data_IF_987300015975
#
_entry.id   IF_987300015975
#
_cell.length_a   1.000
_cell.length_b   1.000
_cell.length_c   1.000
_cell.angle_alpha   90.00
_cell.angle_beta   90.00
_cell.angle_gamma   90.00
#
_symmetry.space_group_name_H-M   'P 1'
#
loop_
_entity.id
_entity.type
_entity.pdbx_description
1 polymer ?
#
# COMPACT_ATOMS: atom_id res chain seq x y z
N UNK A 1 -2.47 13.35 1.99
CA UNK A 1 -2.22 12.75 3.11
C UNK A 1 -1.66 13.75 4.37
N UNK A 2 -1.34 15.58 4.15
CA UNK A 2 -1.27 16.18 5.06
C UNK A 2 -3.03 16.67 5.66
N UNK A 3 -3.95 16.70 4.80
CA UNK A 3 -5.70 16.72 5.17
C UNK A 3 -5.83 15.96 5.55
N UNK A 4 -5.34 14.79 5.48
CA UNK A 4 -6.40 13.42 6.30
C UNK A 4 -5.86 13.10 7.20
N UNK A 5 -4.75 13.50 7.65
CA UNK A 5 -3.86 13.63 9.10
C UNK A 5 -4.68 14.37 9.98
N UNK A 6 -5.57 14.36 10.99
CA UNK A 6 -6.16 15.09 11.70
C UNK A 6 -6.04 13.83 13.80
N UNK A 7 -7.38 14.14 14.03
CA UNK A 7 -7.05 13.35 14.95
C UNK A 7 -6.94 12.25 15.29
N UNK A 8 -8.07 11.32 13.53
CA UNK A 8 -7.43 10.47 13.36
C UNK A 8 -6.88 10.19 11.70
N UNK A 9 -6.74 9.02 11.03
CA UNK A 9 -6.35 9.06 9.47
C UNK A 9 -7.70 8.68 8.76
N UNK A 10 -8.10 9.87 8.50
CA UNK A 10 -9.10 9.78 7.14
C UNK A 10 -9.33 9.46 5.35
N UNK A 11 -9.64 8.80 5.65
CA UNK A 11 -10.00 8.10 3.89
C UNK A 11 -10.31 9.22 3.07
N UNK A 12 -10.92 10.20 3.15
CA UNK A 12 -10.70 11.07 2.48
C UNK A 12 -11.76 12.75 3.00
N UNK A 13 -11.48 14.42 2.53
CA UNK A 13 -12.12 15.14 3.27
C UNK A 13 -12.88 15.42 3.19
N UNK A 14 -13.61 15.13 1.44
CA UNK A 14 -14.96 15.57 1.10
C UNK A 14 -15.88 14.87 1.77
N UNK A 15 -16.11 13.33 1.77
CA UNK A 15 -17.13 12.68 2.36
C UNK A 15 -16.09 11.38 3.10
N UNK A 16 -17.29 10.49 4.06
CA UNK A 16 -17.21 9.70 4.75
C UNK A 16 -16.35 10.01 6.19
N UNK A 17 -15.35 10.56 5.50
CA UNK A 17 -14.20 10.76 7.02
C UNK A 17 -13.97 10.32 8.08
N UNK A 18 -14.12 8.59 7.79
CA UNK A 18 -13.93 7.59 8.49
C UNK A 18 -12.40 6.73 8.48
N UNK A 19 -12.29 6.29 9.88
CA UNK A 19 -11.08 5.08 9.85
C UNK A 19 -11.52 3.96 8.48
N UNK A 20 -11.21 3.74 7.41
CA UNK A 20 -11.32 3.32 6.70
C UNK A 20 -9.90 2.31 6.36
N UNK A 21 -9.67 0.90 7.31
CA UNK A 21 -8.47 0.54 7.58
C UNK A 21 -8.11 0.02 6.53
N UNK A 22 -8.74 -0.25 5.24
CA UNK A 22 -8.12 -0.95 4.38
C UNK A 22 -7.40 0.13 3.30
N UNK A 23 -7.61 1.32 3.67
CA UNK A 23 -6.88 3.04 3.01
C UNK A 23 -6.08 2.75 3.51
N UNK A 24 -5.47 2.34 4.76
CA UNK A 24 -4.77 2.93 5.39
C UNK A 24 -3.01 2.91 5.08
N UNK A 25 -2.86 1.30 4.20
CA UNK A 25 -2.15 0.77 4.10
C UNK A 25 -1.38 1.82 3.08
N UNK A 26 -1.29 2.47 2.27
CA UNK A 26 -0.80 3.50 1.05
C UNK A 26 -0.72 4.95 1.83
N UNK A 27 -1.60 5.01 2.86
CA UNK A 27 -1.36 5.99 3.59
C UNK A 27 -0.50 6.38 5.07
N UNK A 28 -0.47 4.95 5.88
CA UNK A 28 0.72 4.84 6.50
C UNK A 28 2.20 4.89 5.91
N UNK A 29 2.19 4.14 4.93
CA UNK A 29 3.44 3.90 4.28
C UNK A 29 3.96 5.58 4.04
N UNK A 30 2.99 6.35 3.50
CA UNK A 30 3.34 7.61 2.72
C UNK A 30 3.43 8.41 4.12
N UNK A 31 2.66 8.40 5.39
CA UNK A 31 2.68 9.13 6.41
C UNK A 31 4.53 8.76 7.15
N UNK A 32 4.52 7.36 7.41
CA UNK A 32 5.87 7.42 7.92
C UNK A 32 6.92 7.78 7.24
N UNK A 33 6.96 8.16 5.50
CA UNK A 33 8.15 8.48 4.57
C UNK A 33 8.00 9.82 4.24
N UNK A 34 7.28 10.56 4.66
CA UNK A 34 7.33 11.69 4.47
C UNK A 34 7.10 12.85 5.96
N UNK A 35 6.29 12.36 6.75
CA UNK A 35 6.08 12.93 8.04
C UNK A 35 6.54 12.18 9.03
N UNK A 36 6.88 11.13 9.60
CA UNK A 36 7.48 10.69 10.31
C UNK A 36 6.39 9.95 11.16
N UNK A 37 7.01 9.69 12.86
CA UNK A 37 5.90 9.08 13.97
C UNK A 37 4.65 10.10 13.99
N UNK A 38 3.60 9.64 13.78
CA UNK A 38 2.41 10.25 13.94
C UNK A 38 1.45 10.08 14.61
N UNK A 39 0.75 10.57 15.70
CA UNK A 39 -0.49 10.43 16.49
C UNK A 39 -1.26 9.99 15.91
N UNK A 40 -1.64 10.36 15.13
CA UNK A 40 -3.00 9.92 14.24
C UNK A 40 -3.00 7.83 13.97
N UNK A 41 -1.71 8.14 13.77
CA UNK A 41 -1.99 6.36 13.34
C UNK A 41 -2.52 5.65 14.52
N UNK A 42 -1.52 5.91 16.11
CA UNK A 42 -1.80 5.45 17.20
C UNK A 42 -3.74 5.35 17.64
N UNK A 43 -3.90 6.49 17.47
CA UNK A 43 -5.57 6.67 17.43
C UNK A 43 -6.48 6.28 16.99
N UNK A 44 -5.83 5.72 14.94
CA UNK A 44 -6.98 5.15 14.10
C UNK A 44 -6.83 3.85 14.06
N UNK A 45 -5.58 3.57 15.05
CA UNK A 45 -5.62 1.40 15.39
C UNK A 45 -6.63 1.22 16.60
N UNK A 46 -6.54 2.28 17.61
CA UNK A 46 -7.01 2.40 18.79
C UNK A 46 -8.54 1.95 18.74
N UNK A 47 -9.23 3.19 17.45
CA UNK A 47 -10.27 3.57 17.36
C UNK A 47 -10.63 2.36 16.30
N UNK A 48 -10.26 1.25 15.29
CA UNK A 48 -10.64 0.49 14.89
C UNK A 48 -10.81 -0.71 15.69
N UNK A 49 -9.96 -1.01 16.90
CA UNK A 49 -9.71 -2.51 18.01
C UNK A 49 -11.52 -2.15 18.73
N UNK A 50 -11.16 -0.94 18.95
CA UNK A 50 -12.57 -0.33 20.19
C UNK A 50 -13.95 -0.66 19.54
N UNK A 51 -13.65 0.01 17.75
CA UNK A 51 -14.90 -0.41 17.23
C UNK A 51 -15.67 -1.68 16.58
N UNK A 52 -14.80 -2.59 16.43
CA UNK A 52 -14.10 -3.63 15.83
C UNK A 52 -14.24 -4.97 17.02
N UNK A 53 -14.54 -4.97 17.96
CA UNK A 53 -13.99 -6.10 18.72
C UNK A 53 -14.28 -7.53 18.30
N UNK A 54 -13.30 -8.50 19.03
CA UNK A 54 -13.29 -9.80 17.97
C UNK A 54 -14.55 -10.41 18.51
N UNK A 55 -15.30 -11.49 17.90
CA UNK A 55 -14.95 -11.70 16.39
C UNK A 55 -15.54 -10.87 15.54
N UNK A 56 -15.84 -9.77 15.48
CA UNK A 56 -16.09 -8.69 14.11
C UNK A 56 -15.00 -8.70 13.21
N UNK A 57 -15.13 -8.69 11.81
CA UNK A 57 -14.65 -8.02 11.36
C UNK A 57 -14.22 -6.49 11.23
N UNK A 58 -12.97 -5.84 11.17
CA UNK A 58 -13.10 -4.47 11.05
C UNK A 58 -13.47 -3.77 9.77
N UNK A 59 -14.58 -2.49 10.10
CA UNK A 59 -15.16 -2.09 8.81
C UNK A 59 -16.45 -2.89 8.61
N UNK A 60 -16.64 -4.59 8.96
CA UNK A 60 -17.02 -5.06 8.66
C UNK A 60 -16.13 -6.17 7.39
N UNK A 61 -15.61 -5.72 7.03
CA UNK A 61 -14.71 -6.66 5.78
C UNK A 61 -13.41 -6.82 6.64
N UNK A 62 -13.58 -8.29 6.50
CA UNK A 62 -12.45 -9.41 6.46
C UNK A 62 -10.77 -8.87 5.85
N UNK A 63 -10.75 -8.47 4.64
CA UNK A 63 -9.77 -8.16 4.35
C UNK A 63 -9.20 -7.01 5.07
N UNK A 64 -9.83 -5.97 5.75
CA UNK A 64 -9.77 -4.93 6.31
C UNK A 64 -8.70 -5.46 7.82
N UNK A 65 -9.13 -6.34 8.54
CA UNK A 65 -8.55 -7.10 9.46
C UNK A 65 -7.10 -7.81 9.06
N UNK A 66 -7.29 -7.84 7.87
CA UNK A 66 -5.54 -8.36 7.31
C UNK A 66 -4.83 -7.17 7.10
N UNK A 67 -5.77 -6.32 6.40
CA UNK A 67 -4.42 -4.92 6.36
C UNK A 67 -3.88 -3.98 7.68
N UNK A 68 -4.74 -4.77 8.79
CA UNK A 68 -5.13 -4.49 10.17
C UNK A 68 -3.39 -5.19 10.73
N UNK A 69 -3.08 -6.34 10.25
CA UNK A 69 -2.11 -6.95 10.72
C UNK A 69 -0.78 -6.25 9.70
N UNK A 70 -1.18 -6.33 8.52
CA UNK A 70 0.20 -5.85 7.91
C UNK A 70 0.77 -4.21 8.28
N UNK A 71 -0.41 -3.56 8.33
CA UNK A 71 0.46 -2.03 8.94
C UNK A 71 0.77 -2.24 10.16
N UNK A 72 0.66 -2.65 11.25
CA UNK A 72 1.32 -3.39 12.68
C UNK A 72 2.49 -3.86 12.33
N UNK A 73 2.49 -4.30 11.28
CA UNK A 73 4.36 -4.94 11.56
C UNK A 73 5.20 -3.89 10.78
N UNK A 74 4.51 -3.03 9.46
CA UNK A 74 5.00 -2.64 9.13
C UNK A 74 5.68 -1.07 9.77
N UNK A 75 4.62 -0.60 10.48
CA UNK A 75 4.61 0.36 11.78
C UNK A 75 5.76 0.19 12.67
N UNK A 76 5.46 -0.93 12.89
CA UNK A 76 6.73 -1.46 14.00
C UNK A 76 8.11 -1.48 13.45
N UNK A 77 8.33 -2.20 12.05
CA UNK A 77 9.56 -2.17 11.28
C UNK A 77 10.03 -0.53 11.32
N UNK A 78 8.97 0.34 11.05
CA UNK A 78 9.62 1.52 10.82
C UNK A 78 10.26 2.28 11.76
N UNK A 79 9.53 2.35 13.27
CA UNK A 79 9.23 3.00 14.37
C UNK A 79 10.07 2.30 15.40
N UNK A 80 9.54 0.88 15.72
CA UNK A 80 10.39 0.17 16.66
C UNK A 80 9.63 0.15 18.14
N UNK A 81 8.48 0.55 17.82
CA UNK A 81 7.51 0.56 18.85
C UNK A 81 6.84 -0.72 19.45
N UNK A 82 7.59 -1.66 19.98
CA UNK A 82 7.46 -3.11 20.52
C UNK A 82 5.77 -2.71 21.75
N UNK A 83 6.08 -1.79 23.09
CA UNK A 83 5.20 -1.95 23.34
C UNK A 83 4.15 -1.15 22.81
N UNK A 84 3.75 -0.86 21.66
CA UNK A 84 2.23 -0.57 20.86
C UNK A 84 1.34 -2.06 20.41
N UNK A 85 2.83 -2.73 19.98
CA UNK A 85 2.22 -4.44 19.50
C UNK A 85 1.70 -5.17 21.07
N UNK A 86 2.32 -4.87 21.86
CA UNK A 86 2.27 -5.57 23.27
C UNK A 86 0.79 -4.75 23.95
N UNK A 87 0.26 -3.46 23.51
CA UNK A 87 -1.47 -3.07 24.08
C UNK A 87 -2.00 -3.58 22.90
N UNK A 88 -1.46 -4.20 22.22
CA UNK A 88 -2.32 -5.05 20.66
C UNK A 88 -2.16 -5.75 20.67
N UNK A 89 -1.66 -6.79 21.96
CA UNK A 89 -1.28 -8.44 21.66
C UNK A 89 -2.02 -9.24 21.78
N UNK A 90 -3.72 -8.72 22.66
CA UNK A 90 -4.58 -9.60 22.62
C UNK A 90 -5.65 -9.67 21.40
N UNK A 91 -5.28 -8.88 20.80
CA UNK A 91 -5.94 -8.34 19.61
C UNK A 91 -5.53 -9.04 18.41
N UNK A 92 -3.95 -8.80 17.75
CA UNK A 92 -3.95 -9.71 17.26
C UNK A 92 -3.10 -10.80 17.49
N UNK A 93 -3.20 -11.63 18.25
CA UNK A 93 -2.96 -12.83 18.49
C UNK A 93 -4.46 -13.33 18.09
N UNK A 94 -5.53 -12.65 18.75
CA UNK A 94 -6.85 -13.23 18.74
C UNK A 94 -7.25 -13.38 16.98
N UNK A 95 -6.94 -12.25 16.67
CA UNK A 95 -7.27 -12.18 14.84
C UNK A 95 -6.50 -13.60 14.35
N UNK A 96 -5.06 -13.77 14.55
CA UNK A 96 -4.51 -15.49 14.27
C UNK A 96 -5.73 -16.14 14.38
N UNK A 97 -6.54 -16.90 16.10
CA UNK A 97 -7.28 -17.74 16.15
C UNK A 97 -8.40 -17.54 15.36
N UNK A 98 -8.98 -16.46 14.79
CA UNK A 98 -9.94 -15.78 14.21
C UNK A 98 -9.55 -17.11 12.94
N UNK A 99 -8.67 -16.14 12.13
CA UNK A 99 -8.42 -16.44 10.43
C UNK A 99 -8.53 -18.32 10.83
N UNK A 100 -7.48 -18.70 11.47
CA UNK A 100 -7.35 -20.32 11.69
C UNK A 100 -8.61 -21.19 11.44
N UNK A 101 -9.44 -20.47 11.97
CA UNK A 101 -10.84 -21.72 12.27
C UNK A 101 -11.58 -21.19 10.93
N UNK A 102 -11.61 -20.98 10.33
CA UNK A 102 -12.28 -19.87 8.96
C UNK A 102 -11.23 -20.57 7.66
N UNK A 103 -9.87 -21.36 7.80
CA UNK A 103 -9.60 -21.99 6.88
C UNK A 103 -9.42 -23.26 6.80
N UNK A 104 -10.05 -24.11 6.06
CA UNK A 104 -10.29 -25.30 5.53
C UNK A 104 -9.10 -25.51 5.44
N UNK A 105 -8.34 -27.65 5.69
CA UNK A 105 -7.63 -28.21 5.38
C UNK A 105 -6.75 -27.73 3.78
N UNK A 106 -7.89 -28.23 2.84
CA UNK A 106 -7.81 -27.64 1.51
C UNK A 106 -7.63 -25.96 1.21
N UNK A 107 -7.01 -24.96 2.17
CA UNK A 107 -6.53 -23.76 1.82
C UNK A 107 -7.62 -23.15 1.60
N UNK A 108 -8.91 -23.22 1.58
CA UNK A 108 -10.55 -22.71 1.79
C UNK A 108 -10.69 -21.60 2.94
N UNK A 109 -10.92 -20.79 2.65
CA UNK A 109 -11.75 -19.47 3.50
C UNK A 109 -13.03 -19.64 3.52
N UNK A 110 -13.56 -19.15 5.09
CA UNK A 110 -15.12 -18.87 4.89
C UNK A 110 -15.20 -17.76 5.98
N UNK A 111 -14.34 -16.40 5.24
CA UNK A 111 -14.29 -15.28 5.46
C UNK A 111 -15.10 -14.45 5.81
N UNK A 112 -16.08 -14.71 4.39
CA UNK A 112 -17.41 -13.72 4.00
C UNK A 112 -16.89 -13.42 2.51
N UNK A 113 -17.44 -11.63 2.13
CA UNK A 113 -17.33 -11.67 0.90
C UNK A 113 -15.90 -10.95 0.84
N UNK A 114 -15.05 -11.58 -0.50
CA UNK A 114 -13.99 -10.34 -0.54
C UNK A 114 -13.86 -9.37 -1.43
N UNK A 115 -13.06 -8.45 -1.21
CA UNK A 115 -12.81 -7.13 -1.78
C UNK A 115 -11.23 -7.02 -1.70
N UNK A 116 -11.30 -6.04 -2.80
CA UNK A 116 -9.77 -5.83 -3.28
C UNK A 116 -9.90 -4.22 -3.47
N UNK A 117 -10.44 -3.95 -4.76
CA UNK A 117 -10.51 -2.50 -4.60
C UNK A 117 -12.00 -2.10 -6.11
N UNK A 118 -12.39 -1.19 -6.06
CA UNK A 118 -13.65 -1.22 -6.78
C UNK A 118 -13.30 -1.64 -8.41
N UNK A 119 -12.59 -0.86 -8.70
CA UNK A 119 -12.38 -1.17 -10.34
C UNK A 119 -12.45 -3.09 -10.53
N UNK A 120 -11.78 -4.05 -9.41
CA UNK A 120 -11.68 -5.17 -9.68
C UNK A 120 -12.95 -5.82 -9.27
N UNK A 121 -13.95 -5.72 -8.72
CA UNK A 121 -15.00 -6.10 -8.32
C UNK A 121 -16.03 -6.86 -9.21
N UNK A 122 -15.91 -6.69 -10.34
CA UNK A 122 -16.47 -7.31 -11.12
C UNK A 122 -15.95 -9.01 -12.02
N UNK A 123 -14.48 -8.99 -11.51
CA UNK A 123 -13.75 -10.15 -11.95
C UNK A 123 -13.51 -11.04 -10.37
N UNK A 124 -14.56 -11.49 -9.79
CA UNK A 124 -14.53 -12.33 -8.49
C UNK A 124 -13.59 -13.36 -8.64
N UNK A 125 -13.27 -13.69 -9.61
CA UNK A 125 -11.84 -14.98 -9.59
C UNK A 125 -11.05 -14.38 -9.48
N UNK A 126 -10.69 -13.38 -10.24
CA UNK A 126 -9.34 -12.51 -9.64
C UNK A 126 -9.40 -11.67 -8.06
N UNK A 127 -10.45 -11.20 -7.77
CA UNK A 127 -10.33 -11.03 -6.62
C UNK A 127 -10.65 -11.96 -5.34
N UNK A 128 -11.00 -13.24 -5.62
CA UNK A 128 -10.78 -14.14 -4.62
C UNK A 128 -8.94 -14.81 -4.86
N UNK A 129 -8.68 -14.84 -5.80
CA UNK A 129 -6.82 -15.09 -6.14
C UNK A 129 -6.44 -13.85 -4.73
N UNK A 130 -6.43 -12.31 -5.46
CA UNK A 130 -5.82 -11.68 -5.05
C UNK A 130 -5.85 -11.62 -3.29
N UNK A 131 -7.31 -11.88 -3.01
CA UNK A 131 -7.74 -11.94 -1.48
C UNK A 131 -6.96 -12.93 -1.22
N UNK A 132 -6.63 -14.38 -1.21
CA UNK A 132 -6.00 -15.28 -0.91
C UNK A 132 -4.60 -14.77 -0.79
N UNK A 133 -4.12 -14.11 -1.80
CA UNK A 133 -2.47 -13.67 -1.60
C UNK A 133 -2.45 -12.66 -0.46
N UNK A 134 -3.73 -11.85 -0.71
CA UNK A 134 -3.49 -10.50 0.89
C UNK A 134 -3.81 -11.81 2.02
N UNK A 135 -4.34 -12.87 2.39
CA UNK A 135 -4.47 -13.51 3.14
C UNK A 135 -2.98 -14.07 3.84
N UNK A 136 -2.01 -14.68 2.70
CA UNK A 136 -1.02 -15.22 2.90
C UNK A 136 -0.27 -14.38 3.36
N UNK A 137 0.15 -13.12 2.45
CA UNK A 137 0.50 -11.88 3.15
C UNK A 137 0.82 -10.98 4.73
N UNK A 138 -0.64 -11.29 5.00
CA UNK A 138 -1.26 -10.79 6.55
C UNK A 138 -0.76 -11.75 7.36
N UNK A 139 -0.62 -13.24 7.01
CA UNK A 139 -0.50 -14.57 7.84
C UNK A 139 1.34 -14.49 8.13
N UNK A 140 2.09 -13.95 7.19
CA UNK A 140 3.41 -13.94 7.40
C UNK A 140 3.72 -12.68 8.16
N UNK A 141 3.26 -11.72 8.03
CA UNK A 141 3.17 -10.82 9.25
C UNK A 141 3.00 -10.90 10.61
N UNK A 142 1.97 -11.54 10.31
CA UNK A 142 1.40 -11.88 11.85
C UNK A 142 2.34 -12.83 12.37
N UNK A 143 3.01 -13.93 11.78
CA UNK A 143 3.76 -14.83 12.38
C UNK A 143 5.43 -14.17 13.04
N UNK A 144 5.40 -13.14 12.56
CA UNK A 144 6.72 -12.09 13.15
C UNK A 144 6.49 -11.50 14.03
N UNK A 145 5.25 -11.14 14.31
CA UNK A 145 4.06 -10.32 15.03
C UNK A 145 4.36 -11.16 16.10
N UNK A 146 3.64 -12.52 16.78
CA UNK A 146 3.31 -13.80 16.99
C UNK A 146 5.04 -14.06 18.06
N UNK A 147 5.99 -13.93 16.88
CA UNK A 147 7.54 -14.31 17.46
C UNK A 147 8.00 -13.03 18.68
N UNK A 148 7.72 -11.86 18.23
CA UNK A 148 8.11 -10.84 18.74
C UNK A 148 7.34 -10.42 19.63
N UNK A 149 6.19 -11.30 19.96
CA UNK A 149 5.44 -10.66 21.03
C UNK A 149 5.74 -12.39 22.12
N UNK A 150 6.64 -13.23 21.59
CA UNK A 150 6.64 -14.14 22.73
C UNK A 150 5.97 -15.35 22.14
N UNK A 151 4.77 -15.22 21.79
CA UNK A 151 4.20 -16.22 21.24
C UNK A 151 4.23 -17.18 19.91
N UNK A 152 5.28 -18.59 20.48
CA UNK A 152 5.40 -19.61 19.61
C UNK A 152 4.24 -20.22 18.89
N UNK A 153 3.56 -20.31 19.63
CA UNK A 153 2.25 -21.29 19.49
C UNK A 153 1.49 -20.63 18.76
N UNK A 154 1.21 -19.53 18.30
CA UNK A 154 1.00 -18.94 17.27
C UNK A 154 1.57 -18.15 16.01
N UNK A 155 2.73 -18.21 16.31
CA UNK A 155 3.60 -18.06 15.14
C UNK A 155 3.87 -19.32 14.45
N UNK A 156 3.83 -20.86 15.22
CA UNK A 156 3.54 -21.80 14.33
C UNK A 156 1.78 -22.01 14.04
N UNK A 157 1.03 -21.48 14.62
CA UNK A 157 -0.37 -21.47 13.63
C UNK A 157 -0.54 -21.16 12.38
N UNK A 158 -0.20 -19.54 12.72
CA UNK A 158 0.31 -19.10 11.47
C UNK A 158 1.48 -19.49 10.25
N UNK A 159 2.00 -20.35 10.38
CA UNK A 159 2.84 -21.03 9.38
C UNK A 159 1.77 -22.09 8.75
N UNK A 160 1.47 -23.07 9.38
CA UNK A 160 0.30 -24.12 9.40
C UNK A 160 -0.80 -23.50 8.45
N UNK A 161 -1.53 -22.19 8.60
CA UNK A 161 -2.11 -21.52 8.17
C UNK A 161 -1.70 -21.08 6.74
N UNK A 162 -0.72 -20.57 7.01
CA UNK A 162 0.07 -20.11 5.55
C UNK A 162 0.11 -21.46 4.29
N UNK A 163 1.03 -23.10 5.38
CA UNK A 163 1.02 -23.81 4.64
C UNK A 163 -0.43 -24.44 3.70
N UNK A 164 -1.46 -24.26 4.60
CA UNK A 164 -2.83 -24.64 3.93
C UNK A 164 -3.34 -23.92 2.81
N UNK A 165 -2.79 -22.55 3.11
CA UNK A 165 -2.93 -21.22 2.01
C UNK A 165 -2.16 -22.18 0.39
N UNK A 166 -0.89 -22.40 0.83
CA UNK A 166 -0.12 -22.43 0.17
C UNK A 166 -0.37 -23.68 -1.05
N UNK A 167 -1.14 -24.38 -0.61
CA UNK A 167 -1.58 -25.50 -1.20
C UNK A 167 -3.21 -25.47 -2.24
N UNK A 168 -3.71 -24.55 -1.91
CA UNK A 168 -4.37 -23.96 -3.13
C UNK A 168 -4.17 -23.13 -4.21
N UNK A 169 -3.96 -23.48 -5.71
CA UNK A 169 -3.59 -22.81 -6.70
C UNK A 169 -4.49 -22.32 -7.13
N UNK A 170 -4.73 -20.59 -7.16
CA UNK A 170 -4.98 -19.78 -7.81
C UNK A 170 -4.66 -19.07 -8.94
N UNK A 171 -5.70 -18.15 -9.27
CA UNK A 171 -5.47 -17.95 -10.96
C UNK A 171 -5.91 -16.23 -10.65
N UNK A 172 -5.07 -15.35 -11.23
CA UNK A 172 -4.86 -13.36 -11.05
C UNK A 172 -6.52 -13.65 -11.84
N UNK A 173 -6.68 -14.69 -12.90
CA UNK A 173 -7.76 -14.11 -14.41
C UNK A 173 -7.55 -12.77 -14.75
N UNK A 174 -6.87 -12.32 -15.39
CA UNK A 174 -5.94 -11.37 -15.87
C UNK A 174 -6.15 -9.98 -15.00
N UNK A 175 -5.94 -10.26 -13.93
CA UNK A 175 -6.14 -9.08 -12.90
C UNK A 175 -4.72 -8.40 -12.42
N UNK A 176 -4.60 -7.05 -12.75
CA UNK A 176 -3.08 -6.86 -12.09
C UNK A 176 -3.30 -6.54 -10.45
N UNK A 177 -4.18 -6.57 -9.90
CA UNK A 177 -4.00 -6.39 -8.47
C UNK A 177 -3.93 -7.56 -7.74
N UNK A 178 -4.38 -8.55 -8.14
CA UNK A 178 -4.37 -10.03 -7.82
C UNK A 178 -2.58 -10.46 -7.68
N UNK A 179 -2.54 -10.25 -8.99
CA UNK A 179 -0.70 -10.55 -9.94
C UNK A 179 0.04 -9.77 -9.41
N UNK A 180 -0.31 -8.89 -8.63
CA UNK A 180 0.77 -8.04 -7.97
C UNK A 180 0.91 -8.51 -6.02
N UNK A 181 -0.30 -8.55 -5.73
CA UNK A 181 -0.62 -9.47 -4.53
C UNK A 181 -0.25 -10.75 -4.22
N UNK A 182 0.19 -11.31 -5.43
CA UNK A 182 0.63 -12.45 -5.32
C UNK A 182 2.18 -12.69 -5.92
N UNK A 183 2.44 -11.81 -6.42
CA UNK A 183 4.17 -11.36 -5.99
C UNK A 183 4.62 -10.82 -4.72
N UNK A 184 3.74 -10.02 -4.20
CA UNK A 184 4.02 -9.66 -2.48
C UNK A 184 4.35 -10.50 -1.62
N UNK A 185 3.14 -11.26 -1.91
CA UNK A 185 3.11 -13.13 -0.89
C UNK A 185 3.49 -13.92 -1.02
N UNK A 186 4.94 -13.92 -2.29
CA UNK A 186 5.43 -14.73 -2.79
C UNK A 186 4.70 -16.51 -3.16
N UNK A 187 3.58 -16.34 -3.77
CA UNK A 187 2.47 -17.11 -4.63
C UNK A 187 3.14 -17.09 -6.15
N UNK A 188 3.73 -16.16 -6.66
CA UNK A 188 4.09 -16.05 -7.64
C UNK A 188 5.41 -15.33 -8.25
N UNK A 189 5.84 -15.59 -9.23
CA UNK A 189 7.52 -15.32 -9.57
C UNK A 189 7.04 -13.59 -9.65
N UNK A 190 7.25 -12.56 -9.48
CA UNK A 190 7.54 -11.16 -9.78
C UNK A 190 7.81 -11.12 -11.69
N UNK A 191 8.47 -11.35 -12.15
CA UNK A 191 8.86 -11.54 -13.49
C UNK A 191 8.07 -12.18 -14.13
N UNK A 192 6.99 -13.25 -13.85
CA UNK A 192 5.83 -13.68 -14.44
C UNK A 192 4.70 -12.67 -14.44
N UNK A 193 4.97 -12.20 -12.86
CA UNK A 193 3.33 -11.39 -12.74
C UNK A 193 3.66 -10.19 -13.73
N UNK A 194 5.05 -9.88 -13.55
CA UNK A 194 4.94 -8.19 -14.08
C UNK A 194 4.43 -8.35 -15.56
N UNK A 195 5.31 -9.90 -16.27
CA UNK A 195 5.20 -9.95 -17.92
C UNK A 195 3.99 -10.22 -18.34
N UNK A 196 3.10 -10.81 -17.65
CA UNK A 196 1.96 -11.83 -17.78
C UNK A 196 0.81 -10.92 -17.72
N UNK A 197 0.87 -9.82 -16.81
CA UNK A 197 -0.41 -8.81 -16.02
C UNK A 197 0.22 -7.81 -15.72
N UNK A 198 0.92 -7.26 -14.80
CA UNK A 198 1.21 -5.92 -14.30
C UNK A 198 1.47 -5.19 -15.74
N UNK A 199 2.34 -5.32 -16.82
CA UNK A 199 2.99 -4.54 -17.68
C UNK A 199 2.26 -4.63 -18.94
N UNK A 200 1.37 -5.19 -19.10
CA UNK A 200 0.39 -5.11 -19.72
C UNK A 200 -0.62 -4.35 -20.03
N UNK A 201 -1.29 -3.63 -21.39
CA UNK A 201 -1.42 -2.51 -21.64
C UNK A 201 -0.98 -1.16 -20.83
N UNK A 202 0.41 -1.29 -20.30
CA UNK A 202 1.33 -0.63 -18.95
C UNK A 202 -0.14 0.49 -18.25
N UNK A 203 -0.04 1.44 -18.19
CA UNK A 203 -1.43 2.13 -16.99
C UNK A 203 -2.77 2.11 -16.92
N UNK A 204 -3.21 1.14 -18.00
CA UNK A 204 -4.31 0.59 -18.33
C UNK A 204 -4.71 -0.33 -17.39
N UNK A 205 -6.08 -0.09 -16.48
CA UNK A 205 -5.84 -0.88 -15.62
C UNK A 205 -5.09 -0.55 -14.10
N UNK A 206 -4.69 0.11 -13.70
CA UNK A 206 -3.93 0.57 -12.67
C UNK A 206 -5.19 1.52 -12.02
N UNK A 207 -5.12 1.55 -10.76
CA UNK A 207 -5.80 1.89 -9.76
C UNK A 207 -5.49 2.79 -9.16
N UNK A 208 -6.15 3.80 -7.92
CA UNK A 208 -5.39 4.65 -7.40
C UNK A 208 -5.03 4.30 -6.65
N UNK A 209 -5.98 3.51 -5.56
CA UNK A 209 -5.67 2.01 -4.41
C UNK A 209 -4.39 1.31 -4.78
N UNK A 210 -4.58 0.15 -6.01
CA UNK A 210 -3.82 -1.07 -5.70
C UNK A 210 -2.94 -0.33 -6.65
N UNK A 211 -2.53 0.02 -7.97
CA UNK A 211 -1.30 0.86 -8.35
C UNK A 211 -0.85 0.58 -7.65
N UNK A 212 -0.18 1.15 -5.98
CA UNK A 212 0.71 0.98 -5.36
C UNK A 212 1.22 -0.26 -5.25
N UNK A 213 0.33 -1.36 -5.15
CA UNK A 213 1.29 -2.77 -4.77
C UNK A 213 1.23 -3.25 -6.52
N UNK A 214 1.07 -2.65 -7.71
CA UNK A 214 1.42 -3.18 -8.57
C UNK A 214 2.52 -2.07 -9.30
N UNK A 215 3.06 -1.22 -8.80
CA UNK A 215 4.15 -0.49 -8.52
C UNK A 215 5.60 -1.59 -7.59
N UNK A 216 5.15 -1.91 -6.52
CA UNK A 216 6.14 -2.61 -5.81
C UNK A 216 6.01 -3.98 -6.56
N UNK A 217 4.98 -4.71 -7.33
CA UNK A 217 5.50 -5.64 -8.17
C UNK A 217 6.33 -5.32 -9.10
N UNK A 218 6.23 -4.18 -9.68
CA UNK A 218 7.41 -3.87 -10.78
C UNK A 218 8.91 -3.82 -9.98
N UNK A 219 8.61 -3.24 -9.14
CA UNK A 219 9.86 -2.89 -8.04
C UNK A 219 10.98 -4.35 -8.17
N UNK A 220 10.02 -4.84 -7.11
CA UNK A 220 10.68 -6.57 -7.29
C UNK A 220 10.97 -7.74 -8.39
N UNK A 221 10.60 -6.95 -9.48
CA UNK A 221 11.10 -7.72 -11.35
C UNK A 221 12.39 -6.63 -11.22
N UNK A 222 12.74 -5.62 -10.57
CA UNK A 222 13.86 -4.28 -11.12
C UNK A 222 13.36 -3.55 -12.10
N UNK A 223 11.69 -3.49 -12.66
CA UNK A 223 11.26 -2.74 -13.61
C UNK A 223 11.03 -1.00 -12.82
N UNK A 224 12.08 -0.52 -12.16
CA UNK A 224 12.30 0.50 -11.54
C UNK A 224 11.86 1.68 -12.88
N UNK A 225 12.42 2.33 -14.15
CA UNK A 225 12.15 3.28 -15.05
C UNK A 225 10.47 2.98 -15.20
N UNK A 226 10.01 1.80 -16.02
CA UNK A 226 8.29 1.46 -16.39
C UNK A 226 7.97 1.94 -15.54
N UNK A 227 7.77 1.51 -13.58
CA UNK A 227 6.88 1.82 -12.73
C UNK A 227 7.44 3.55 -12.50
N UNK A 228 8.21 4.05 -12.33
CA UNK A 228 8.23 5.41 -12.83
C UNK A 228 7.50 6.48 -14.26
N UNK A 229 7.61 5.54 -15.22
CA UNK A 229 7.10 5.70 -16.58
C UNK A 229 5.31 5.79 -16.05
N UNK A 230 5.24 4.98 -15.23
CA UNK A 230 3.46 4.76 -14.79
C UNK A 230 2.94 5.55 -13.97
N UNK A 231 3.90 6.15 -13.00
CA UNK A 231 3.54 7.22 -11.92
C UNK A 231 3.38 8.42 -12.93
N UNK A 232 4.28 8.69 -13.92
CA UNK A 232 4.07 10.11 -14.57
C UNK A 232 2.81 9.82 -15.74
N UNK A 233 2.60 9.17 -16.56
CA UNK A 233 0.85 8.87 -16.53
C UNK A 233 0.11 9.08 -15.85
N UNK A 234 0.13 8.05 -15.19
CA UNK A 234 -1.27 7.90 -14.51
C UNK A 234 -1.57 9.05 -13.40
N UNK A 235 -0.72 9.15 -12.30
CA UNK A 235 -1.25 10.23 -11.38
C UNK A 235 -0.64 11.74 -11.91
N UNK A 236 0.40 12.00 -12.96
CA UNK A 236 0.59 13.00 -13.76
C UNK A 236 -0.36 13.28 -14.52
N UNK A 237 -1.65 12.10 -15.26
CA UNK A 237 -2.78 12.42 -15.65
C UNK A 237 -3.70 13.27 -14.81
N UNK A 238 -3.34 13.12 -13.45
CA UNK A 238 -4.39 13.64 -12.55
C UNK A 238 -3.99 15.39 -12.21
N UNK A 239 -2.63 15.27 -12.52
CA UNK A 239 -2.25 16.79 -12.58
C UNK A 239 -2.12 17.83 -13.40
N UNK A 240 -2.05 16.98 -14.83
CA UNK A 240 -2.27 17.77 -15.97
C UNK A 240 -4.07 18.48 -15.85
N UNK A 241 -4.58 17.46 -15.29
CA UNK A 241 -6.27 17.74 -15.28
C UNK A 241 -6.36 18.73 -14.06
N UNK A 242 -5.50 19.25 -13.35
CA UNK A 242 -5.59 20.14 -12.61
C UNK A 242 -5.50 19.69 -11.13
N UNK A 243 -5.59 18.81 -10.76
CA UNK A 243 -5.16 18.42 -9.66
C UNK A 243 -4.05 18.46 -8.83
N UNK A 244 -4.14 19.05 -7.69
CA UNK A 244 -4.08 19.65 -6.08
C UNK A 244 -3.44 18.64 -5.31
N UNK A 245 -4.09 17.41 -5.09
CA UNK A 245 -4.43 16.06 -4.42
C UNK A 245 -4.62 15.24 -5.33
N UNK A 246 -4.52 13.82 -5.03
CA UNK A 246 -4.71 12.85 -5.76
C UNK A 246 -6.48 11.85 -5.07
N UNK A 247 -6.87 12.04 -6.30
CA UNK A 247 -8.33 11.46 -6.10
C UNK A 247 -8.52 10.13 -6.17
N UNK A 248 -9.64 9.94 -5.37
CA UNK A 248 -10.26 8.61 -4.89
C UNK A 248 -10.29 7.23 -6.21
N UNK A 249 -10.43 7.95 -7.61
CA UNK A 249 -10.64 6.89 -8.61
C UNK A 249 -10.39 8.08 -9.73
N UNK A 250 -9.53 7.26 -10.60
CA UNK A 250 -9.20 8.00 -12.15
C UNK A 250 -8.84 6.98 -13.24
N UNK A 251 -9.86 7.23 -14.35
CA UNK A 251 -8.97 6.04 -15.49
C UNK A 251 -8.60 7.59 -16.27
N UNK A 252 -7.54 7.06 -16.76
CA UNK A 252 -6.52 7.70 -17.69
C UNK A 252 -7.39 8.02 -19.04
N UNK A 253 -8.27 7.74 -19.59
CA UNK A 253 -9.06 7.53 -20.42
C UNK A 253 -10.06 8.97 -20.57
N UNK A 254 -10.57 9.68 -18.97
CA UNK A 254 -11.39 10.81 -18.99
C UNK A 254 -10.29 11.66 -19.38
N UNK A 255 -9.16 11.98 -19.31
CA UNK A 255 -8.51 12.83 -20.08
C UNK A 255 -8.47 13.22 -21.64
N UNK A 256 -9.27 12.16 -22.06
CA UNK A 256 -9.24 12.62 -23.98
C UNK A 256 -10.35 14.13 -23.83
N UNK A 257 -11.22 13.44 -23.01
CA UNK A 257 -12.52 14.32 -23.25
C UNK A 257 -12.59 15.52 -22.01
N UNK A 258 -12.32 15.50 -21.14
CA UNK A 258 -12.57 16.39 -19.75
C UNK A 258 -12.21 17.51 -20.34
N UNK A 259 -12.94 18.68 -18.89
CA UNK A 259 -11.96 20.03 -18.91
C UNK A 259 -11.12 19.64 -17.77
N UNK A 260 -10.05 20.67 -16.80
CA UNK A 260 -9.16 20.92 -16.06
C UNK A 260 -10.20 21.24 -14.85
N UNK A 261 -10.01 20.52 -13.33
CA UNK A 261 -10.84 20.89 -12.68
C UNK A 261 -11.14 22.21 -11.57
N UNK A 262 -9.49 22.93 -12.69
CA UNK A 262 -9.01 24.41 -11.62
C UNK A 262 -9.51 25.70 -12.95
N UNK A 263 -10.25 25.23 -13.81
CA UNK A 263 -10.83 26.08 -14.61
C UNK A 263 -12.43 25.90 -15.07
N UNK A 264 -13.31 26.69 -15.81
CA UNK A 264 -13.87 26.61 -16.46
C UNK A 264 -14.13 25.68 -17.55
N UNK A 265 -14.99 24.87 -17.81
CA UNK A 265 -15.29 23.48 -18.86
C UNK A 265 -15.36 24.34 -19.86
N UNK A 266 -14.57 23.89 -21.22
CA UNK A 266 -14.91 24.77 -22.36
C UNK A 266 -16.15 23.23 -22.92
N UNK A 267 -16.45 24.12 -24.26
CA UNK A 267 -17.82 23.83 -24.71
C UNK A 267 -17.25 22.45 -25.37
N UNK A 268 -18.29 21.72 -25.46
CA UNK A 268 -17.81 20.32 -26.17
C UNK A 268 -16.99 19.65 -25.20
N UNK A 269 -16.78 19.79 -24.02
CA UNK A 269 -15.88 18.91 -23.01
C UNK A 269 -16.59 18.29 -22.04
N UNK A 270 -16.31 17.84 -21.07
CA UNK A 270 -17.46 17.06 -19.74
C UNK A 270 -16.37 17.50 -18.34
N UNK A 271 -17.19 17.96 -17.58
CA UNK A 271 -16.78 18.36 -16.35
C UNK A 271 -15.81 16.84 -15.48
N UNK A 272 -14.59 16.98 -15.64
CA UNK A 272 -14.18 15.62 -14.61
C UNK A 272 -14.61 15.35 -13.58
N UNK A 273 -15.26 16.50 -12.44
CA UNK A 273 -15.91 16.17 -11.25
C UNK A 273 -17.44 15.67 -11.41
N UNK A 274 -17.93 16.00 -12.47
CA UNK A 274 -19.70 16.21 -12.24
C UNK A 274 -19.99 15.07 -13.25
N UNK A 275 -19.26 14.63 -14.70
CA UNK A 275 -19.51 13.87 -15.27
C UNK A 275 -19.03 12.14 -15.68
N UNK A 276 -17.98 12.13 -14.07
CA UNK A 276 -17.16 10.83 -14.25
C UNK A 276 -17.05 10.35 -12.80
N UNK A 277 -16.68 9.32 -12.66
CA UNK A 277 -16.71 8.53 -11.53
C UNK A 277 -17.09 7.34 -11.64
N UNK A 278 -16.82 6.25 -11.29
CA UNK A 278 -17.43 5.06 -11.26
C UNK A 278 -17.97 4.44 -9.95
N UNK A 279 -18.36 2.99 -10.01
CA UNK A 279 -18.99 2.34 -8.44
C UNK A 279 -19.93 3.04 -7.67
N UNK A 280 -19.43 2.87 -6.47
CA UNK A 280 -19.62 4.08 -5.57
C UNK A 280 -19.96 5.59 -5.66
N UNK A 281 -18.74 6.22 -6.57
CA UNK A 281 -18.78 7.72 -6.50
C UNK A 281 -18.93 8.33 -7.44
N UNK A 282 -20.44 8.06 -8.59
CA UNK A 282 -20.26 8.65 -9.84
C UNK A 282 -20.70 10.28 -9.16
N UNK A 283 -19.83 10.66 -10.64
CA UNK A 283 -20.07 12.34 -10.56
C UNK A 283 -19.64 13.45 -9.21
N UNK A 284 -20.70 14.10 -8.77
CA UNK A 284 -19.92 14.90 -7.43
C UNK A 284 -20.30 14.28 -6.27
N UNK A 285 -20.49 12.82 -6.50
CA UNK A 285 -19.65 11.83 -4.97
C UNK A 285 -18.31 11.67 -5.04
N UNK A 286 -17.74 11.47 -6.07
CA UNK A 286 -16.12 11.52 -6.39
C UNK A 286 -15.32 12.11 -5.49
N UNK A 287 -14.21 11.88 -4.42
CA UNK A 287 -13.65 12.43 -3.99
C UNK A 287 -12.16 12.76 -4.68
N UNK A 288 -11.90 14.17 -4.70
CA UNK A 288 -10.77 14.59 -4.90
C UNK A 288 -9.63 14.58 -4.37
N UNK A 289 -10.07 14.59 -3.17
CA UNK A 289 -8.58 14.37 -1.81
C UNK A 289 -8.77 12.78 -1.17
N UNK A 290 -8.17 12.11 -1.46
CA UNK A 290 -8.53 11.08 -1.04
C UNK A 290 -7.03 10.15 -0.73
N UNK A 291 -6.79 9.51 0.42
CA UNK A 291 -5.80 8.98 1.23
C UNK A 291 -5.20 7.96 0.59
N UNK A 292 -5.90 6.99 0.24
CA UNK A 292 -5.35 5.20 -0.92
C UNK A 292 -4.61 5.88 -1.99
N UNK A 293 -4.67 7.12 -2.38
CA UNK A 293 -3.86 7.30 -3.48
C UNK A 293 -2.41 8.09 -3.43
N UNK A 294 -2.16 8.39 -2.28
CA UNK A 294 -0.98 8.71 -1.83
C UNK A 294 0.47 7.74 -1.93
N UNK A 295 0.15 6.12 -2.25
CA UNK A 295 1.03 5.67 -2.76
C UNK A 295 2.12 5.34 -3.43
N UNK A 296 2.75 6.34 -4.46
CA UNK A 296 3.18 6.60 -5.23
C UNK A 296 4.64 7.28 -4.33
N UNK A 297 4.02 8.33 -3.44
CA UNK A 297 5.01 9.09 -2.56
C UNK A 297 5.84 8.05 -1.85
N UNK A 298 5.26 6.81 -0.91
CA UNK A 298 5.95 5.80 -0.43
C UNK A 298 7.16 5.35 -1.31
N UNK A 299 6.48 4.92 -2.55
CA UNK A 299 7.47 3.84 -3.45
C UNK A 299 8.42 5.20 -4.02
N UNK A 300 8.69 6.00 -4.19
CA UNK A 300 9.45 7.03 -4.50
C UNK A 300 10.52 7.64 -3.34
N UNK A 301 9.99 7.07 -2.08
CA UNK A 301 10.81 7.33 -1.26
C UNK A 301 11.60 5.46 -0.89
N UNK A 302 11.20 5.19 -0.87
CA UNK A 302 11.34 3.57 -0.90
C UNK A 302 12.62 3.32 -1.96
N UNK A 303 11.95 3.33 -3.31
CA UNK A 303 12.87 2.62 -4.49
C UNK A 303 13.72 3.98 -5.02
N UNK A 304 13.24 5.38 -5.28
CA UNK A 304 14.05 6.26 -6.48
C UNK A 304 15.40 6.98 -4.55
N UNK A 305 14.94 7.09 -4.13
CA UNK A 305 15.85 7.33 -2.91
C UNK A 305 16.28 6.23 -2.69
N UNK A 306 15.90 4.92 -2.39
CA UNK A 306 16.51 3.61 -2.18
C UNK A 306 16.34 3.22 -0.43
N UNK A 307 15.74 3.58 0.13
CA UNK A 307 15.57 3.51 0.69
C UNK A 307 14.97 2.08 1.80
N UNK A 308 15.80 1.27 2.18
CA UNK A 308 15.26 -0.27 2.90
C UNK A 308 15.50 -0.37 3.98
N UNK A 309 14.05 -0.74 4.90
CA UNK A 309 14.47 -0.82 6.40
C UNK A 309 14.63 -2.01 6.78
N UNK A 310 15.66 -2.15 7.26
CA UNK A 310 17.09 -3.89 7.60
C UNK A 310 16.57 -4.04 8.68
N UNK A 311 16.45 -3.47 10.15
CA UNK A 311 16.07 -3.74 11.29
C UNK A 311 15.07 -2.93 12.14
N UNK A 312 14.03 -3.52 12.72
CA UNK A 312 13.30 -2.59 13.39
C UNK A 312 13.72 -1.02 14.09
N UNK A 313 12.66 -0.03 13.64
CA UNK A 313 13.26 1.14 14.76
C UNK A 313 14.15 1.82 13.37
N UNK A 314 14.36 1.15 11.83
CA UNK A 314 14.82 2.34 10.99
C UNK A 314 16.69 1.80 11.84
N UNK A 315 17.10 1.13 13.05
CA UNK A 315 18.44 1.06 13.34
C UNK A 315 19.12 0.91 12.20
N UNK A 316 19.15 0.04 11.04
CA UNK A 316 19.61 -0.07 9.89
C UNK A 316 19.29 -0.42 8.96
N UNK A 317 19.95 0.22 7.76
CA UNK A 317 18.92 0.90 6.60
C UNK A 317 19.45 0.46 5.19
N UNK A 318 19.54 -0.32 4.81
CA UNK A 318 20.06 0.17 3.06
C UNK A 318 19.66 1.09 2.01
N UNK A 319 20.66 1.46 1.75
CA UNK A 319 20.29 2.98 0.21
C UNK A 319 21.03 2.45 -1.05
N UNK A 320 19.56 2.11 -1.67
CA UNK A 320 20.40 1.53 -3.13
C UNK A 320 19.24 2.24 -4.10
N UNK A 321 19.56 3.60 -4.81
CA UNK A 321 19.05 4.63 -5.46
C UNK A 321 18.50 3.45 -6.54
N UNK A 322 17.22 3.69 -7.59
CA UNK A 322 16.97 3.27 -8.81
C UNK A 322 16.41 4.84 -9.36
N UNK A 323 17.03 5.65 -10.06
CA UNK A 323 16.67 7.04 -10.59
C UNK A 323 15.96 6.92 -11.72
N UNK A 324 16.30 6.09 -12.60
CA UNK A 324 15.31 5.58 -14.22
C UNK A 324 16.47 6.73 -15.12
N UNK A 325 15.24 7.32 -15.65
CA UNK A 325 15.59 8.74 -16.54
C UNK A 325 16.15 10.10 -15.47
N UNK A 326 15.67 9.65 -14.09
CA UNK A 326 16.16 11.20 -13.79
C UNK A 326 18.07 11.23 -13.28
N UNK A 327 18.06 12.48 -13.32
CA UNK A 327 19.32 12.86 -13.82
C UNK A 327 20.05 13.10 -11.64
N UNK A 328 18.76 13.51 -11.09
CA UNK A 328 19.26 13.66 -10.03
C UNK A 328 17.61 13.23 -9.18
N UNK A 329 17.94 12.63 -7.66
CA UNK A 329 16.99 12.92 -6.74
C UNK A 329 17.41 13.36 -5.59
N UNK A 330 16.60 14.27 -4.69
CA UNK A 330 17.21 14.49 -3.39
C UNK A 330 16.08 14.53 -2.44
N UNK A 331 15.79 14.04 -0.94
CA UNK A 331 15.07 13.93 -0.41
C UNK A 331 15.58 13.77 1.59
N UNK A 332 14.42 13.72 2.06
CA UNK A 332 14.40 13.34 3.31
C UNK A 332 13.94 11.75 3.87
N UNK A 333 14.43 11.08 4.55
CA UNK A 333 13.59 10.04 5.18
C UNK A 333 13.78 10.15 6.73
N UNK A 334 12.51 10.05 7.24
CA UNK A 334 11.69 10.24 8.59
C UNK A 334 12.46 8.83 9.41
N UNK A 335 13.45 9.09 10.59
CA UNK A 335 13.33 7.90 11.67
C UNK A 335 13.03 8.09 12.85
N UNK A 336 13.18 7.12 13.98
CA UNK A 336 12.86 7.82 15.62
C UNK A 336 14.28 8.22 15.97
N UNK A 337 15.26 8.30 15.48
CA UNK A 337 16.49 9.51 15.30
C UNK A 337 16.97 10.44 14.86
N UNK A 338 15.85 10.87 13.92
CA UNK A 338 16.14 12.14 13.32
C UNK A 338 15.96 11.81 11.66
N UNK A 339 16.15 12.68 10.55
CA UNK A 339 16.23 12.47 9.41
C UNK A 339 17.22 12.01 8.73
N UNK A 340 17.22 11.20 8.03
CA UNK A 340 18.36 10.90 6.77
C UNK A 340 18.11 12.22 5.37
N UNK A 341 18.94 12.11 5.51
CA UNK A 341 19.24 13.37 4.18
C UNK A 341 19.90 12.24 3.22
N UNK A 342 19.47 12.97 2.42
CA UNK A 342 19.98 11.81 0.63
C UNK A 342 19.28 12.51 -0.24
N UNK A 343 20.76 12.39 -1.10
CA UNK A 343 21.13 13.06 -2.55
C UNK A 343 21.87 12.35 -3.68
N UNK A 344 21.16 11.84 -4.55
CA UNK A 344 21.50 11.08 -5.43
C UNK A 344 21.84 11.72 -6.88
N UNK A 345 23.05 12.14 -7.65
CA UNK A 345 23.28 12.54 -8.55
C UNK A 345 24.03 11.54 -9.60
N UNK A 346 23.22 11.02 -11.34
CA UNK A 346 24.45 10.67 -12.16
C UNK A 346 25.15 11.90 -12.80
N UNK A 347 26.04 10.89 -12.48
CA UNK A 347 27.40 11.58 -13.46
C UNK A 347 27.17 10.65 -14.70
N UNK A 348 28.47 12.11 -15.77
CA UNK A 348 28.67 11.57 -16.96
C UNK A 348 28.95 10.42 -17.65
N UNK A 349 29.63 9.26 -16.74
CA UNK A 349 29.88 8.31 -17.00
C UNK A 349 29.05 7.15 -16.85
N UNK A 350 27.41 7.36 -16.98
CA UNK A 350 26.48 6.81 -16.21
C UNK A 350 26.14 6.15 -14.48
N UNK A 351 27.08 6.52 -13.56
CA UNK A 351 27.44 6.01 -12.59
C UNK A 351 26.26 7.25 -11.47
N UNK A 352 25.94 6.60 -10.61
CA UNK A 352 25.25 7.32 -9.71
C UNK A 352 25.95 7.68 -8.35
N UNK A 353 26.68 8.61 -8.23
CA UNK A 353 27.07 9.32 -6.83
C UNK A 353 25.93 10.03 -5.99
N UNK A 354 26.20 8.95 -4.23
CA UNK A 354 25.04 9.46 -3.33
C UNK A 354 26.01 10.30 -3.01
N UNK A 355 24.92 11.07 -2.12
CA UNK A 355 25.25 11.93 -0.58
C UNK A 355 24.16 10.98 0.51
N UNK A 356 24.82 11.00 1.02
CA UNK A 356 24.25 10.74 2.68
C UNK A 356 24.40 11.12 4.18
N UNK A 357 23.53 11.39 4.55
CA UNK A 357 23.68 12.06 6.14
C UNK A 357 22.91 11.27 6.85
N UNK A 358 23.45 10.59 8.02
CA UNK A 358 22.16 9.84 8.84
C UNK A 358 22.32 10.19 9.97
N UNK A 359 21.44 10.20 10.83
CA UNK A 359 21.55 10.61 12.41
C UNK A 359 22.30 9.88 12.91
N UNK A 360 22.40 10.02 14.75
CA UNK A 360 23.34 9.18 15.21
C UNK A 360 22.25 8.03 15.60
N UNK A 361 22.33 6.73 15.48
CA UNK A 361 21.71 5.52 15.78
C UNK A 361 21.13 5.11 14.70
N UNK A 362 21.39 5.39 13.77
CA UNK A 362 20.94 4.70 11.99
C UNK A 362 22.05 4.10 11.06
N UNK A 363 22.55 2.87 11.06
CA UNK A 363 23.44 2.30 10.52
C UNK A 363 22.92 2.40 9.20
N UNK A 364 23.65 2.67 8.42
CA UNK A 364 23.46 2.92 6.33
C UNK A 364 24.06 1.86 5.80
N UNK A 365 23.80 0.86 5.52
CA UNK A 365 24.72 0.19 4.55
C UNK A 365 24.13 -0.05 3.30
N UNK A 366 25.42 -0.52 2.24
CA UNK A 366 25.18 -0.10 0.42
C UNK A 366 24.74 -1.66 -0.22
#
# INVERSE_FOLDING_TARGET
MHLNMQEYIWDGIKRDRLVWLGDMHPETSTIGNVFGDEESFYASMDLACQQYPLPAWINGMSAYSLWYLIIQYDWYMRFGHKEYLEKHRDYILGLVDLIDKCIDAQGNDAMGAHFLDWPSSTNTEGVDAGYHALLVWAMQDAQRMSILLGDEARAQKCREVEDRLRRKVVNPNGLKQAASLMAIAGLMDPAKACRDYVSVGGPKGFSTFYGYYMLEALAMDGRYEEAMDIISQYWGGMLDMGATTFWEDFDLEWTRNAGRIDDFVPEGKKDIHGDFGAYCYPGFRHSFCHGWASGPTAWMSTHVLGVEILEAGCKRVRITPHLGRLQWAEGTFPTPYGQISIRHERRADGSVKSSIKAPKGVKVVK
#
